data_IF_707624634395
#
_entry.id   IF_707624634395
#
_cell.length_a   1.000
_cell.length_b   1.000
_cell.length_c   1.000
_cell.angle_alpha   90.00
_cell.angle_beta   90.00
_cell.angle_gamma   90.00
#
_symmetry.space_group_name_H-M   'P 1'
#
loop_
_entity.id
_entity.type
_entity.pdbx_description
1 polymer ?
#
# COMPACT_ATOMS: atom_id res chain seq x y z
N UNK A 1 1.59 8.05 3.43
CA UNK A 1 0.64 6.71 2.79
C UNK A 1 1.27 5.96 1.57
N UNK A 2 0.86 4.56 1.90
CA UNK A 2 0.96 3.53 1.11
C UNK A 2 0.37 3.75 -0.31
N UNK A 3 -0.64 3.51 -0.41
CA UNK A 3 -1.64 3.93 -1.40
C UNK A 3 -1.53 5.23 -2.92
N UNK A 4 -0.38 6.08 -1.96
CA UNK A 4 -0.29 7.73 -2.59
C UNK A 4 0.80 7.84 -2.90
N UNK A 5 1.48 6.56 -2.60
CA UNK A 5 2.98 7.18 -3.01
C UNK A 5 3.78 6.97 -4.39
N UNK A 6 3.56 5.66 -4.72
CA UNK A 6 3.62 5.24 -5.76
C UNK A 6 3.84 4.13 -6.26
N UNK A 7 2.83 3.73 -7.39
CA UNK A 7 2.46 2.53 -7.79
C UNK A 7 3.79 1.93 -8.27
N UNK A 8 4.09 0.19 -8.12
CA UNK A 8 5.77 -0.76 -8.34
C UNK A 8 5.29 -1.74 -9.35
N UNK A 9 3.67 -2.44 -8.86
CA UNK A 9 2.79 -3.51 -9.07
C UNK A 9 1.26 -3.00 -9.70
N UNK A 10 1.15 -2.57 -11.09
CA UNK A 10 -0.48 -2.40 -11.20
C UNK A 10 -1.21 -3.62 -11.56
N UNK A 11 -0.75 -4.56 -11.39
CA UNK A 11 -1.02 -6.25 -10.86
C UNK A 11 -2.12 -6.14 -9.80
N UNK A 12 -1.91 -5.70 -8.71
CA UNK A 12 -2.22 -5.80 -7.46
C UNK A 12 -3.39 -4.72 -7.42
N UNK A 13 -3.63 -3.47 -7.78
CA UNK A 13 -4.41 -2.54 -7.82
C UNK A 13 -5.85 -2.53 -7.66
N UNK A 14 -6.47 -3.72 -8.47
CA UNK A 14 -7.69 -4.08 -8.64
C UNK A 14 -8.25 -5.69 -7.78
N UNK A 15 -8.95 -5.72 -7.32
CA UNK A 15 -9.23 -6.81 -6.51
C UNK A 15 -10.82 -7.39 -6.80
N UNK A 16 -11.18 -6.37 -8.06
CA UNK A 16 -12.60 -6.65 -8.61
C UNK A 16 -13.53 -6.81 -7.35
N UNK A 17 -13.65 -5.69 -6.00
CA UNK A 17 -15.01 -5.21 -5.47
C UNK A 17 -15.53 -3.51 -5.51
N UNK A 18 -15.10 -2.95 -6.81
CA UNK A 18 -15.04 -1.60 -7.07
C UNK A 18 -14.82 -0.54 -5.94
N UNK A 19 -13.50 -0.88 -5.49
CA UNK A 19 -12.55 -0.32 -4.59
C UNK A 19 -11.42 0.67 -5.12
N UNK A 20 -11.39 0.19 -6.72
CA UNK A 20 -10.28 0.62 -7.14
C UNK A 20 -10.63 1.79 -8.12
N UNK A 21 -10.06 3.54 -8.24
CA UNK A 21 -10.13 4.11 -9.11
C UNK A 21 -9.52 5.10 -8.35
N UNK A 22 -8.73 5.74 -9.84
CA UNK A 22 -7.20 6.62 -8.78
C UNK A 22 -7.55 8.23 -8.96
N UNK A 23 -8.80 8.44 -9.65
CA UNK A 23 -9.56 9.80 -10.08
C UNK A 23 -10.16 10.46 -8.90
N UNK A 24 -10.81 8.91 -7.79
CA UNK A 24 -11.53 9.06 -6.73
C UNK A 24 -10.76 9.08 -5.48
N UNK A 25 -10.75 10.39 -4.67
CA UNK A 25 -10.09 10.48 -3.14
C UNK A 25 -10.88 9.44 -2.17
N UNK A 26 -11.75 8.36 -2.40
CA UNK A 26 -12.36 7.89 -1.51
C UNK A 26 -12.19 6.16 -1.96
N UNK A 27 -11.30 5.95 -3.17
CA UNK A 27 -10.87 4.64 -3.87
C UNK A 27 -9.59 4.36 -3.63
N UNK A 28 -8.66 2.88 -3.43
CA UNK A 28 -6.99 2.91 -3.88
C UNK A 28 -6.87 3.72 -4.93
N UNK A 29 -6.10 3.98 -5.19
CA UNK A 29 -5.13 4.54 -6.02
C UNK A 29 -3.83 3.66 -6.94
N UNK A 30 -3.35 3.00 -5.97
CA UNK A 30 -2.05 2.16 -6.56
C UNK A 30 -1.52 1.85 -5.78
N UNK A 31 -0.83 2.78 -4.71
CA UNK A 31 0.45 3.05 -4.40
C UNK A 31 0.46 1.60 -3.40
N UNK A 32 2.42 1.05 -3.13
CA UNK A 32 2.34 -0.26 -2.62
C UNK A 32 3.52 -0.30 -2.38
N UNK A 33 4.15 -1.62 -1.75
CA UNK A 33 5.45 -2.06 -1.05
C UNK A 33 6.27 -1.79 -2.24
N UNK A 34 5.79 -2.79 -3.23
CA UNK A 34 6.96 -2.25 -4.52
C UNK A 34 6.85 -1.16 -5.11
N UNK A 35 6.66 -0.28 -5.06
CA UNK A 35 6.45 1.07 -5.36
C UNK A 35 7.08 1.81 -4.20
N UNK A 36 7.40 1.67 -3.06
CA UNK A 36 8.08 2.18 -1.88
C UNK A 36 9.76 1.58 -1.99
N UNK A 37 9.52 0.27 -2.69
CA UNK A 37 11.59 -0.60 -3.04
C UNK A 37 11.50 0.52 -4.17
N UNK A 38 11.05 0.63 -4.94
CA UNK A 38 11.47 1.36 -6.24
C UNK A 38 11.73 2.27 -5.89
N UNK A 39 11.53 3.29 -5.04
CA UNK A 39 11.67 4.99 -4.46
C UNK A 39 12.66 4.89 -3.36
N UNK A 40 13.55 3.72 -2.68
CA UNK A 40 14.46 3.77 -1.73
C UNK A 40 15.51 4.79 -2.14
N UNK A 41 15.93 4.67 -3.53
CA UNK A 41 17.07 5.67 -3.74
C UNK A 41 16.56 6.76 -4.04
N UNK A 42 15.77 7.35 -4.26
CA UNK A 42 14.66 8.81 -4.00
C UNK A 42 14.95 9.27 -2.14
N UNK A 43 14.69 8.24 -1.81
CA UNK A 43 14.11 8.85 0.11
C UNK A 43 15.49 8.32 0.26
N UNK A 44 16.60 7.92 0.04
CA UNK A 44 18.17 8.56 0.21
C UNK A 44 18.77 9.62 0.02
N UNK A 45 18.66 9.65 -1.37
CA UNK A 45 18.97 11.23 -1.91
C UNK A 45 18.33 12.19 -1.10
N UNK A 46 16.94 12.67 -0.57
CA UNK A 46 16.57 13.49 0.14
C UNK A 46 16.78 13.22 1.14
N UNK A 47 17.77 12.63 1.70
CA UNK A 47 18.27 12.52 3.62
C UNK A 47 17.32 12.09 3.92
N UNK A 48 16.40 10.90 3.57
CA UNK A 48 15.02 10.35 4.80
C UNK A 48 16.09 9.05 5.72
N UNK A 49 16.05 9.25 7.15
CA UNK A 49 16.82 8.09 7.64
C UNK A 49 15.80 6.90 7.93
N UNK A 50 14.43 6.93 8.30
CA UNK A 50 13.36 5.99 8.54
C UNK A 50 12.20 6.38 7.51
N UNK A 51 11.73 5.36 7.32
CA UNK A 51 10.27 5.73 6.34
C UNK A 51 9.37 4.94 7.01
N UNK A 52 7.97 5.24 7.80
CA UNK A 52 6.40 4.86 8.13
C UNK A 52 5.97 5.05 7.11
N UNK A 53 5.07 3.53 7.17
CA UNK A 53 4.75 3.23 6.36
C UNK A 53 3.04 3.19 6.79
N UNK A 54 1.82 3.15 6.28
CA UNK A 54 0.28 2.41 6.23
C UNK A 54 0.52 1.12 6.91
N UNK A 55 -0.61 0.98 7.98
CA UNK A 55 -0.74 -0.73 8.47
C UNK A 55 -0.87 -1.71 7.01
N UNK A 56 -0.05 -2.52 6.82
CA UNK A 56 0.06 -3.19 5.55
C UNK A 56 -0.58 -4.37 5.78
N UNK A 57 -1.60 -4.71 6.82
CA UNK A 57 -2.01 -5.56 7.11
C UNK A 57 -3.84 -5.61 6.20
N UNK A 58 -4.01 -6.77 6.11
CA UNK A 58 -5.37 -6.98 5.10
C UNK A 58 -6.52 -6.31 5.42
N UNK A 59 -7.05 -4.98 4.82
CA UNK A 59 -7.91 -4.41 5.27
C UNK A 59 -9.69 -4.74 5.04
N UNK A 60 -10.93 -4.49 5.43
CA UNK A 60 -11.83 -4.43 4.31
C UNK A 60 -11.75 -3.07 3.48
N UNK A 61 -12.19 -3.54 2.09
CA UNK A 61 -11.62 -2.79 0.85
C UNK A 61 -12.60 -1.69 0.49
N UNK A 62 -14.09 -2.02 0.86
CA UNK A 62 -14.99 -1.11 0.87
C UNK A 62 -15.87 -1.16 1.55
N UNK A 63 -16.44 -0.22 2.17
CA UNK A 63 -17.94 0.08 3.00
C UNK A 63 -19.08 0.85 2.00
N UNK A 64 -19.94 0.26 1.71
CA UNK A 64 -20.88 0.64 0.93
C UNK A 64 -21.81 1.84 1.49
N UNK A 65 -21.60 1.85 2.88
CA UNK A 65 -22.46 2.74 3.55
C UNK A 65 -21.53 4.11 3.78
N UNK A 66 -20.29 4.01 3.69
CA UNK A 66 -19.38 5.27 4.06
C UNK A 66 -19.00 5.72 2.04
N UNK A 67 -19.43 4.34 1.45
CA UNK A 67 -18.78 5.05 0.01
C UNK A 67 -17.23 4.83 0.22
N UNK A 68 -16.61 4.86 0.78
CA UNK A 68 -15.03 4.67 0.75
C UNK A 68 -14.19 3.38 0.83
N UNK A 69 -13.58 3.50 0.10
CA UNK A 69 -12.11 2.19 0.42
C UNK A 69 -11.19 2.33 1.50
N UNK A 70 -10.52 1.27 2.03
CA UNK A 70 -9.75 0.98 3.32
C UNK A 70 -8.44 1.35 2.59
N UNK A 71 -8.41 1.78 1.75
CA UNK A 71 -7.11 2.52 1.17
C UNK A 71 -5.76 3.05 1.97
N UNK A 72 -6.33 3.68 3.08
CA UNK A 72 -6.12 4.33 4.51
C UNK A 72 -5.29 3.42 5.57
N UNK A 73 -5.67 1.89 5.07
CA UNK A 73 -4.32 0.69 6.30
C UNK A 73 -5.56 0.47 7.42
N UNK A 74 -6.44 1.24 8.05
CA UNK A 74 -7.00 1.50 9.13
C UNK A 74 -7.95 0.77 9.36
N UNK A 75 -8.71 0.11 8.67
CA UNK A 75 -9.89 -1.21 8.92
C UNK A 75 -9.38 -2.52 8.71
N UNK A 76 -8.45 -2.52 9.22
CA UNK A 76 -7.89 -4.72 9.47
C UNK A 76 -9.06 -5.21 9.75
N UNK A 77 -8.81 -5.85 8.82
CA UNK A 77 -9.53 -7.29 8.95
C UNK A 77 -8.73 -8.92 9.11
N UNK A 78 -7.24 -8.31 8.29
CA UNK A 78 -6.62 -9.95 9.30
C UNK A 78 -5.65 -9.28 9.23
N UNK A 79 -5.01 -9.35 10.81
CA UNK A 79 -3.35 -8.88 11.18
C UNK A 79 -2.50 -10.08 10.56
N UNK A 80 -2.86 -11.17 10.36
CA UNK A 80 -1.74 -12.52 10.08
C UNK A 80 -1.47 -12.57 8.31
N UNK A 81 -2.67 -11.61 7.46
CA UNK A 81 -1.98 -11.08 5.93
C UNK A 81 -1.44 -9.68 6.13
N UNK A 82 -1.09 -9.83 4.53
CA UNK A 82 -0.58 -8.85 4.28
C UNK A 82 -1.67 -7.92 3.11
N UNK A 83 -2.13 -7.20 2.60
CA UNK A 83 -3.57 -6.50 2.10
C UNK A 83 -2.78 -6.83 0.52
N UNK A 84 -4.16 -7.60 -0.08
CA UNK A 84 -3.67 -7.34 -1.53
C UNK A 84 -2.98 -6.45 -2.29
N UNK A 85 -3.40 -5.50 -2.11
CA UNK A 85 -3.20 -3.95 -2.82
C UNK A 85 -1.95 -3.13 -2.20
N UNK A 86 -1.21 -3.98 -1.40
CA UNK A 86 0.06 -3.43 -1.23
C UNK A 86 1.18 -4.39 -1.45
N UNK A 87 0.85 -6.16 -1.93
CA UNK A 87 1.71 -6.61 -2.21
C UNK A 87 1.32 -8.22 -1.17
N UNK A 88 2.54 -8.96 -0.40
CA UNK A 88 2.25 -9.98 0.43
C UNK A 88 3.58 -10.12 0.97
N UNK A 89 3.80 -10.83 2.09
CA UNK A 89 4.63 -11.09 3.06
C UNK A 89 6.08 -10.56 2.31
N UNK A 90 6.28 -11.29 1.22
CA UNK A 90 8.06 -11.72 0.80
C UNK A 90 8.32 -10.30 0.55
N UNK A 91 6.91 -9.67 -0.28
CA UNK A 91 7.40 -7.99 -0.35
C UNK A 91 7.47 -6.95 1.05
N UNK A 92 6.94 -7.63 1.64
CA UNK A 92 7.10 -6.36 3.20
C UNK A 92 8.53 -6.88 3.80
N UNK A 93 9.19 -8.76 3.60
CA UNK A 93 10.28 -8.94 4.16
C UNK A 93 11.42 -7.72 3.29
N UNK A 94 11.10 -8.07 1.73
CA UNK A 94 12.38 -7.31 0.68
C UNK A 94 11.94 -5.93 1.20
N UNK A 95 11.53 -5.06 1.67
CA UNK A 95 11.24 -3.81 1.98
C UNK A 95 11.79 -3.66 2.90
N UNK A 96 11.82 -4.36 3.96
CA UNK A 96 12.93 -4.72 5.28
C UNK A 96 13.92 -4.47 5.28
N UNK A 97 14.65 -5.44 4.40
CA UNK A 97 15.41 -6.02 3.89
C UNK A 97 16.21 -5.09 3.33
N UNK A 98 15.78 -4.11 2.33
CA UNK A 98 16.50 -2.94 1.45
C UNK A 98 16.49 -1.51 2.32
N UNK A 99 15.43 -1.42 2.99
CA UNK A 99 15.58 -0.18 3.92
C UNK A 99 16.51 -0.11 4.63
N UNK A 100 17.60 -1.39 5.50
CA UNK A 100 18.24 -1.69 6.30
C UNK A 100 19.94 -1.80 5.30
N UNK A 101 19.43 -1.60 4.45
CA UNK A 101 21.31 -1.86 3.53
C UNK A 101 21.54 0.11 3.59
#
# INVERSE_FOLDING_TARGET
>A
MTDRFNDGDTSNNDQGAGEYNPQKGSHYSGGDIRGIIDKIDYLKKLGVTAVWITPPVANQWWNPWAKFSGYHGYWGENFKKVDKHYGNLEDYKELSAKLHK
#
